data_IF_005366167949
#
_entry.id   IF_005366167949
#
_cell.length_a   1.000
_cell.length_b   1.000
_cell.length_c   1.000
_cell.angle_alpha   90.00
_cell.angle_beta   90.00
_cell.angle_gamma   90.00
#
_symmetry.space_group_name_H-M   'P 1'
#
loop_
_entity.id
_entity.type
_entity.pdbx_description
1 polymer ?
#
# COMPACT_ATOMS: atom_id res chain seq x y z
N UNK A 1 -6.28 -19.67 -14.58
CA UNK A 1 -6.07 -20.02 -13.44
C UNK A 1 -5.27 -21.26 -13.21
N UNK A 2 -4.22 -21.64 -13.33
CA UNK A 2 -4.14 -23.13 -13.11
C UNK A 2 -3.27 -23.32 -12.04
N UNK A 3 -3.53 -24.68 -11.34
CA UNK A 3 -3.26 -25.18 -9.97
C UNK A 3 -1.87 -25.70 -9.93
N UNK A 4 -0.68 -25.27 -9.15
CA UNK A 4 0.83 -25.39 -9.16
C UNK A 4 1.02 -26.30 -7.56
N UNK A 5 0.19 -26.66 -6.81
CA UNK A 5 0.14 -27.22 -5.55
C UNK A 5 -1.08 -28.20 -5.54
N UNK A 6 -0.91 -28.78 -4.60
CA UNK A 6 -1.93 -30.32 -4.23
C UNK A 6 -1.54 -30.24 -2.74
N UNK A 7 -3.17 -30.60 -2.22
CA UNK A 7 -3.13 -29.85 -0.92
C UNK A 7 -4.87 -30.55 -0.30
N UNK A 8 -5.01 -30.62 1.37
CA UNK A 8 -6.07 -31.52 1.95
C UNK A 8 -7.41 -30.75 1.83
N UNK A 9 -7.42 -29.42 1.53
CA UNK A 9 -8.15 -28.43 1.90
C UNK A 9 -8.57 -27.62 0.83
N UNK A 10 -7.57 -28.67 -0.38
CA UNK A 10 -8.23 -27.78 -1.86
C UNK A 10 -9.66 -28.52 -2.37
N UNK A 11 -10.43 -29.36 -1.61
CA UNK A 11 -11.58 -30.07 -1.93
C UNK A 11 -13.26 -29.77 -1.39
N UNK A 12 -13.85 -29.84 -2.10
CA UNK A 12 -15.25 -29.14 -1.40
C UNK A 12 -15.51 -29.84 0.06
N UNK A 13 -14.92 -30.91 0.34
CA UNK A 13 -15.15 -31.32 1.54
C UNK A 13 -14.03 -31.56 2.37
N UNK A 14 -13.04 -31.07 2.98
CA UNK A 14 -11.93 -30.70 2.94
C UNK A 14 -11.79 -31.87 4.56
N UNK A 15 -12.77 -31.76 5.11
CA UNK A 15 -12.67 -32.70 6.58
C UNK A 15 -13.31 -34.30 6.24
N UNK A 16 -13.58 -34.35 5.05
CA UNK A 16 -13.78 -35.74 4.86
C UNK A 16 -12.80 -36.33 4.44
N UNK A 17 -12.33 -37.17 5.57
CA UNK A 17 -11.10 -38.53 5.69
C UNK A 17 -11.29 -39.63 5.10
N UNK A 18 -12.88 -39.67 4.44
CA UNK A 18 -13.25 -40.98 3.94
C UNK A 18 -12.91 -40.89 2.44
N UNK A 19 -12.72 -39.73 2.07
CA UNK A 19 -12.15 -39.86 0.61
C UNK A 19 -11.21 -40.46 0.17
N UNK A 20 -11.60 -41.21 -1.33
CA UNK A 20 -10.50 -42.31 -2.27
C UNK A 20 -10.13 -41.16 -3.46
N UNK A 21 -10.45 -40.08 -3.59
CA UNK A 21 -10.45 -39.09 -4.87
C UNK A 21 -10.32 -37.68 -4.25
N UNK A 22 -9.07 -37.24 -5.40
CA UNK A 22 -8.45 -35.74 -4.99
C UNK A 22 -9.17 -35.33 -6.13
N UNK A 23 -10.27 -34.26 -6.60
CA UNK A 23 -11.24 -33.16 -7.23
C UNK A 23 -10.75 -31.72 -6.79
N UNK A 24 -10.18 -31.00 -7.47
CA UNK A 24 -10.17 -29.82 -6.85
C UNK A 24 -11.44 -29.09 -6.80
N UNK A 25 -11.36 -28.15 -5.49
CA UNK A 25 -13.05 -27.42 -5.42
C UNK A 25 -13.01 -26.42 -6.32
N UNK A 26 -14.52 -26.27 -6.89
CA UNK A 26 -15.19 -25.43 -8.10
C UNK A 26 -14.62 -24.09 -8.02
N UNK A 27 -14.42 -23.43 -7.03
CA UNK A 27 -14.66 -22.44 -6.41
C UNK A 27 -13.04 -21.97 -5.87
N UNK A 28 -12.75 -20.50 -5.03
CA UNK A 28 -11.29 -20.30 -4.92
C UNK A 28 -10.51 -20.91 -4.01
N UNK A 29 -11.57 -22.07 -3.02
CA UNK A 29 -11.01 -23.03 -2.47
C UNK A 29 -9.91 -24.12 -2.73
N UNK A 30 -10.13 -24.08 -3.90
CA UNK A 30 -8.70 -25.04 -5.03
C UNK A 30 -7.14 -24.22 -4.65
N UNK A 31 -7.25 -23.32 -4.09
CA UNK A 31 -6.15 -22.53 -4.11
C UNK A 31 -5.42 -22.04 -2.28
N UNK A 32 -6.26 -22.91 -1.85
CA UNK A 32 -5.92 -23.26 0.14
C UNK A 32 -5.40 -24.51 0.16
N UNK A 33 -3.90 -24.60 -0.57
CA UNK A 33 -3.46 -26.16 -0.06
C UNK A 33 -3.73 -26.72 1.53
N UNK A 34 -3.40 -25.89 2.69
CA UNK A 34 -3.11 -26.44 3.57
C UNK A 34 -4.08 -26.01 4.90
N UNK A 35 -3.73 -26.06 6.45
CA UNK A 35 -4.24 -25.04 7.43
C UNK A 35 -3.82 -24.10 7.28
N UNK A 36 -5.02 -23.06 7.23
CA UNK A 36 -5.15 -22.01 7.15
C UNK A 36 -4.22 -21.11 7.99
N UNK A 37 -3.79 -19.70 7.67
CA UNK A 37 -3.15 -18.56 8.52
C UNK A 37 -4.53 -18.39 9.77
N UNK A 38 -4.81 -18.98 10.23
CA UNK A 38 -6.18 -18.42 11.33
C UNK A 38 -5.35 -17.22 12.02
N UNK A 39 -4.45 -17.27 12.36
CA UNK A 39 -3.68 -15.67 13.22
C UNK A 39 -4.04 -14.67 12.36
N UNK A 40 -3.31 -14.83 11.44
CA UNK A 40 -3.09 -14.15 10.21
C UNK A 40 -4.64 -13.15 9.60
N UNK A 41 -5.90 -14.64 9.41
CA UNK A 41 -7.38 -14.56 8.94
C UNK A 41 -8.11 -13.29 10.14
N UNK A 42 -7.99 -13.84 11.67
CA UNK A 42 -8.30 -13.11 12.53
C UNK A 42 -7.94 -12.34 12.22
N UNK A 43 -6.68 -11.34 12.47
CA UNK A 43 -6.07 -10.10 11.58
C UNK A 43 -6.60 -8.84 11.04
N UNK A 44 -6.72 -10.10 9.57
CA UNK A 44 -7.38 -9.42 8.28
C UNK A 44 -8.73 -8.93 8.67
N UNK A 45 -9.38 -10.05 9.22
CA UNK A 45 -10.69 -9.49 9.84
C UNK A 45 -11.24 -7.74 10.54
N UNK A 46 -10.16 -8.46 11.73
CA UNK A 46 -10.17 -6.95 12.26
C UNK A 46 -10.02 -5.62 11.71
N UNK A 47 -8.90 -5.69 10.98
CA UNK A 47 -8.31 -4.81 9.88
C UNK A 47 -9.31 -3.92 9.13
N UNK A 48 -9.78 -5.22 8.29
CA UNK A 48 -11.22 -5.10 7.62
C UNK A 48 -12.00 -4.30 8.07
N UNK A 49 -12.75 -5.11 9.42
CA UNK A 49 -13.78 -4.30 10.01
C UNK A 49 -13.80 -2.93 10.54
N UNK A 50 -12.44 -2.10 10.67
CA UNK A 50 -12.02 -0.75 11.12
C UNK A 50 -12.57 -0.09 9.52
N UNK A 51 -11.78 -0.72 8.29
CA UNK A 51 -11.99 0.37 7.06
C UNK A 51 -13.39 -0.05 6.75
N UNK A 52 -14.30 -1.47 6.46
CA UNK A 52 -15.49 -0.96 6.47
C UNK A 52 -16.33 0.03 7.45
N UNK A 53 -16.16 -0.13 8.70
CA UNK A 53 -16.66 0.94 9.41
C UNK A 53 -16.87 2.11 9.47
N UNK A 54 -15.39 2.27 8.83
CA UNK A 54 -14.91 3.59 8.36
C UNK A 54 -15.55 3.82 7.06
N UNK A 55 -15.85 3.49 6.47
CA UNK A 55 -16.44 3.57 4.94
C UNK A 55 -15.79 3.12 4.15
N UNK A 56 -15.50 2.70 2.64
CA UNK A 56 -14.81 2.61 1.85
C UNK A 56 -14.28 4.13 1.10
N UNK A 57 -15.68 4.56 0.78
CA UNK A 57 -15.78 5.94 0.61
C UNK A 57 -14.91 7.01 0.66
N UNK A 58 -15.24 7.16 1.81
CA UNK A 58 -14.61 7.74 2.71
C UNK A 58 -13.01 7.79 3.16
N UNK A 59 -12.86 6.29 2.95
CA UNK A 59 -11.44 5.77 3.10
C UNK A 59 -10.48 6.46 1.66
N UNK A 60 -11.61 6.41 0.94
CA UNK A 60 -10.76 6.68 -0.61
C UNK A 60 -11.04 8.13 -1.26
N UNK A 61 -11.62 9.07 -0.54
CA UNK A 61 -11.70 10.49 -0.81
C UNK A 61 -10.55 10.55 -0.02
N UNK A 62 -10.38 10.42 1.65
CA UNK A 62 -9.64 10.70 1.85
C UNK A 62 -8.22 10.80 1.76
N UNK A 63 -7.54 9.13 1.24
CA UNK A 63 -6.66 8.79 0.69
C UNK A 63 -6.05 9.94 -0.48
N UNK A 64 -6.96 10.11 -1.36
CA UNK A 64 -6.75 10.92 -2.36
C UNK A 64 -6.84 12.63 -2.06
N UNK A 65 -7.56 13.29 -1.43
CA UNK A 65 -7.31 14.39 -0.69
C UNK A 65 -5.72 14.79 -0.21
N UNK A 66 -5.13 13.59 0.30
CA UNK A 66 -3.93 13.87 0.78
C UNK A 66 -3.14 13.40 0.00
N UNK A 67 -2.90 12.90 -0.92
CA UNK A 67 -2.29 12.60 -2.28
C UNK A 67 -1.87 13.91 -2.99
N UNK A 68 -3.36 14.36 -3.51
CA UNK A 68 -3.27 15.72 -3.85
C UNK A 68 -2.91 16.98 -3.08
N UNK A 69 -2.72 16.71 -1.89
CA UNK A 69 -2.14 17.98 -1.28
C UNK A 69 -0.43 18.01 -1.12
N UNK A 70 0.00 16.73 -1.73
CA UNK A 70 1.25 16.07 -1.36
C UNK A 70 1.23 16.96 -2.49
N UNK A 71 1.14 16.41 -3.80
CA UNK A 71 1.04 16.56 -5.07
C UNK A 71 1.54 18.20 -5.22
N UNK A 72 0.81 18.33 -4.57
CA UNK A 72 0.50 20.37 -4.91
C UNK A 72 1.16 20.86 -4.47
N UNK A 73 1.71 20.47 -3.12
CA UNK A 73 3.02 20.73 -2.05
C UNK A 73 4.78 20.77 -2.67
N UNK A 74 4.95 19.33 -3.35
CA UNK A 74 5.83 19.09 -3.56
C UNK A 74 6.17 19.90 -5.05
N UNK A 75 4.84 19.94 -5.87
CA UNK A 75 5.34 20.60 -7.07
C UNK A 75 5.64 22.42 -6.80
N UNK A 76 5.34 22.95 -5.76
CA UNK A 76 6.02 24.04 -5.43
C UNK A 76 7.41 24.14 -4.64
N UNK A 77 8.05 23.20 -4.62
CA UNK A 77 9.37 22.68 -4.14
C UNK A 77 10.48 23.33 -5.41
N UNK A 78 11.52 24.15 -4.89
CA UNK A 78 12.46 24.47 -5.78
C UNK A 78 13.54 22.82 -6.14
N UNK A 79 13.47 22.65 -7.64
CA UNK A 79 14.23 21.24 -8.37
C UNK A 79 13.65 19.80 -7.51
N UNK A 80 12.10 19.92 -7.23
CA UNK A 80 11.23 18.66 -7.02
C UNK A 80 10.49 18.39 -8.31
N UNK A 81 10.87 17.35 -8.74
CA UNK A 81 9.37 16.73 -9.71
C UNK A 81 8.99 15.42 -9.38
N UNK A 82 7.67 15.76 -9.75
CA UNK A 82 6.28 14.66 -9.02
C UNK A 82 6.75 13.57 -10.44
N UNK A 83 7.02 12.70 -10.15
CA UNK A 83 6.96 10.98 -11.13
C UNK A 83 6.13 10.40 -10.73
N UNK A 84 4.84 10.57 -10.28
CA UNK A 84 3.52 9.96 -10.10
C UNK A 84 2.75 10.06 -10.95
N UNK A 85 1.66 9.52 -11.68
CA UNK A 85 1.05 10.41 -12.94
C UNK A 85 -0.67 10.75 -12.28
N UNK A 86 -0.75 11.96 -12.23
CA UNK A 86 -1.59 12.85 -11.24
C UNK A 86 -2.48 12.98 -11.79
N UNK A 87 -3.00 12.89 -13.07
CA UNK A 87 -4.21 12.60 -13.69
C UNK A 87 -5.43 11.87 -12.79
N UNK A 88 -6.49 12.67 -12.64
CA UNK A 88 -7.94 12.44 -11.70
C UNK A 88 -8.07 11.06 -11.85
N UNK A 89 -7.78 10.36 -13.34
CA UNK A 89 -8.61 9.10 -13.30
C UNK A 89 -7.71 7.76 -13.50
N UNK A 90 -6.20 8.36 -12.55
CA UNK A 90 -5.14 7.31 -13.39
C UNK A 90 -4.12 7.92 -11.35
N UNK A 91 -4.65 8.55 -11.11
CA UNK A 91 -3.85 9.21 -9.63
C UNK A 91 -4.08 7.70 -8.64
N UNK A 92 -3.13 7.82 -7.59
CA UNK A 92 -3.30 6.07 -6.94
C UNK A 92 -3.35 6.98 -5.53
N UNK A 93 -2.99 6.36 -4.22
CA UNK A 93 -2.62 6.85 -3.06
C UNK A 93 -1.32 6.98 -2.67
N UNK A 94 -0.30 6.75 -3.59
CA UNK A 94 1.13 7.08 -3.62
C UNK A 94 1.59 7.80 -5.14
N UNK A 95 2.58 9.07 -3.78
CA UNK A 95 3.64 9.69 -4.56
C UNK A 95 4.78 9.66 -4.57
N UNK A 96 5.41 9.70 -6.11
CA UNK A 96 6.49 9.55 -6.11
C UNK A 96 7.27 10.74 -6.49
N UNK A 97 8.17 11.27 -6.40
CA UNK A 97 9.23 12.53 -6.73
C UNK A 97 10.68 12.04 -6.70
N UNK A 98 11.14 12.89 -7.08
CA UNK A 98 12.54 12.83 -6.70
C UNK A 98 13.02 14.43 -7.21
N UNK A 99 14.37 14.73 -6.74
CA UNK A 99 15.04 16.25 -7.25
C UNK A 99 15.85 16.26 -8.07
N UNK A 100 16.10 16.94 -9.04
CA UNK A 100 16.82 17.23 -10.31
C UNK A 100 18.32 17.34 -10.35
N UNK A 101 18.89 17.91 -8.83
CA UNK A 101 20.21 17.94 -8.74
C UNK A 101 20.37 16.62 -7.49
N UNK A 102 19.87 16.51 -6.92
CA UNK A 102 20.22 15.59 -5.50
C UNK A 102 19.58 14.24 -6.00
N UNK A 103 20.41 12.97 -6.04
CA UNK A 103 20.09 11.46 -5.89
C UNK A 103 19.02 11.66 -4.85
N UNK A 104 18.28 10.96 -5.40
CA UNK A 104 17.09 10.37 -4.82
C UNK A 104 17.40 9.24 -3.47
N UNK A 105 18.22 8.68 -3.67
CA UNK A 105 19.43 8.01 -2.37
C UNK A 105 19.94 8.84 -1.53
N UNK A 106 20.15 9.97 -1.62
CA UNK A 106 20.12 11.09 -0.36
C UNK A 106 19.51 11.86 0.11
N UNK A 107 18.71 12.19 -0.57
CA UNK A 107 17.12 12.34 -0.09
C UNK A 107 16.34 11.47 0.55
N UNK A 108 16.23 10.28 0.45
CA UNK A 108 15.76 9.24 0.97
C UNK A 108 16.35 9.07 2.14
N UNK A 109 17.98 8.96 2.47
CA UNK A 109 18.82 8.77 3.87
C UNK A 109 18.34 9.69 4.50
N UNK A 110 18.48 11.22 3.56
CA UNK A 110 18.57 12.12 5.05
C UNK A 110 16.48 12.19 5.53
N UNK A 111 15.79 11.86 4.75
CA UNK A 111 14.41 11.81 5.73
C UNK A 111 14.04 10.55 6.47
N UNK A 112 15.31 9.56 5.93
CA UNK A 112 15.21 8.83 7.25
C UNK A 112 15.21 8.95 8.69
N UNK A 113 17.05 9.85 8.11
CA UNK A 113 17.96 10.04 9.27
C UNK A 113 16.93 11.19 10.41
N UNK A 114 16.05 11.86 9.29
CA UNK A 114 15.17 12.77 10.04
C UNK A 114 13.50 12.35 10.77
N UNK A 115 13.39 10.83 10.71
CA UNK A 115 12.47 10.20 11.65
C UNK A 115 11.32 9.75 10.25
N UNK A 116 11.24 10.41 8.88
CA UNK A 116 10.54 9.72 8.20
C UNK A 116 10.69 8.65 7.37
N UNK A 117 9.28 8.00 7.76
CA UNK A 117 8.90 7.01 6.90
C UNK A 117 8.75 7.09 5.40
N UNK A 118 9.62 6.38 4.87
CA UNK A 118 9.39 6.69 3.30
C UNK A 118 10.01 5.44 2.68
N UNK A 119 9.68 4.96 1.09
CA UNK A 119 10.41 4.20 0.37
C UNK A 119 11.16 4.75 -0.67
N UNK A 120 12.73 4.32 -0.67
CA UNK A 120 13.07 4.68 -2.44
C UNK A 120 12.63 3.26 -3.51
N UNK A 121 12.41 3.73 -4.56
CA UNK A 121 11.95 2.52 -5.72
C UNK A 121 12.51 3.46 -7.26
N UNK A 122 13.55 2.54 -7.05
CA UNK A 122 13.80 3.20 -8.62
C UNK A 122 14.43 4.30 -8.37
N UNK A 123 14.11 5.48 -8.93
CA UNK A 123 14.85 6.95 -9.10
C UNK A 123 14.15 7.86 -8.46
N UNK A 124 13.02 7.17 -7.62
CA UNK A 124 11.91 8.04 -7.22
C UNK A 124 12.18 7.64 -5.79
N UNK A 125 11.47 8.68 -4.57
CA UNK A 125 11.00 8.86 -3.58
C UNK A 125 9.82 8.62 -3.09
N UNK A 126 9.43 7.26 -2.57
CA UNK A 126 7.65 7.49 -2.71
C UNK A 126 6.88 7.36 -1.50
N UNK A 127 5.86 8.32 -1.29
CA UNK A 127 5.17 8.40 -0.18
C UNK A 127 3.70 7.93 -0.16
N UNK A 128 2.84 7.32 0.62
CA UNK A 128 1.81 6.75 0.93
C UNK A 128 0.85 7.00 1.97
N UNK A 129 0.15 8.42 1.70
CA UNK A 129 -0.26 8.79 2.70
C UNK A 129 -1.67 8.02 2.92
N UNK A 130 -2.06 7.59 3.86
CA UNK A 130 -3.63 6.86 4.27
C UNK A 130 -4.29 7.80 4.72
N UNK A 131 -5.66 7.17 5.04
CA UNK A 131 -6.79 7.86 5.41
C UNK A 131 -6.88 8.55 6.37
N UNK A 132 -6.54 8.05 7.67
CA UNK A 132 -6.08 8.07 9.10
C UNK A 132 -5.43 8.96 8.89
N UNK A 133 -3.52 8.86 8.30
CA UNK A 133 -2.93 10.18 7.98
C UNK A 133 -3.13 12.20 8.01
N UNK A 134 -3.12 12.70 9.65
CA UNK A 134 -3.29 13.89 9.93
C UNK A 134 -2.39 14.87 8.60
N UNK A 135 -2.85 16.12 8.74
CA UNK A 135 -2.27 16.98 7.20
C UNK A 135 -1.30 17.51 8.21
N UNK A 136 -1.18 17.19 9.57
CA UNK A 136 0.05 17.96 10.21
C UNK A 136 1.39 17.08 9.96
N UNK A 137 0.70 15.86 9.79
CA UNK A 137 2.22 14.90 9.26
C UNK A 137 2.90 15.29 8.63
N UNK A 138 1.51 15.47 6.82
CA UNK A 138 2.21 15.83 5.49
C UNK A 138 3.05 17.36 5.49
N UNK A 139 2.47 18.17 6.88
CA UNK A 139 3.17 19.23 6.84
C UNK A 139 4.50 19.23 7.49
N UNK A 140 4.67 18.60 8.13
CA UNK A 140 5.92 18.22 9.38
C UNK A 140 7.15 17.18 7.99
N UNK A 141 6.77 16.63 7.48
CA UNK A 141 7.62 15.95 6.05
C UNK A 141 7.53 17.10 4.77
N UNK A 142 7.01 17.71 4.58
CA UNK A 142 7.04 19.07 4.23
C UNK A 142 7.98 19.76 4.39
N UNK A 143 8.00 20.35 5.75
CA UNK A 143 8.76 21.17 6.39
C UNK A 143 10.07 20.17 6.07
N UNK A 144 10.73 19.49 6.62
CA UNK A 144 12.02 18.55 6.78
C UNK A 144 12.50 18.41 5.61
N UNK A 145 11.57 18.24 4.47
CA UNK A 145 12.11 17.94 2.90
C UNK A 145 12.63 19.24 2.51
N UNK A 146 11.95 20.18 2.94
CA UNK A 146 12.48 21.71 2.50
C UNK A 146 13.47 22.30 3.13
N UNK A 147 14.44 21.75 4.06
CA UNK A 147 15.10 21.58 4.72
C UNK A 147 16.58 20.95 4.01
N UNK A 148 16.45 20.07 3.15
CA UNK A 148 17.07 19.02 2.18
C UNK A 148 17.30 19.81 1.00
N UNK A 149 16.56 20.68 0.64
CA UNK A 149 16.21 21.02 -0.54
C UNK A 149 16.25 22.44 -1.03
#
# INVERSE_FOLDING_TARGET
>A
LELGQQGWHMVEQPWNFEREDWTPAASALRFEAGSPNTVGQAALNASVGLLLATGMDAVGARVLANTDYLVDALGRLPGIRVTSRIEPQRRSGIVGFRHDEIPSSELYRGLQDSGVMCALRGQAVRLSPHFYQDESVLEDFLRRLAHMV
#
